data_IF_741328183476
#
_entry.id   IF_741328183476
#
_cell.length_a   1.000
_cell.length_b   1.000
_cell.length_c   1.000
_cell.angle_alpha   90.00
_cell.angle_beta   90.00
_cell.angle_gamma   90.00
#
_symmetry.space_group_name_H-M   'P 1'
#
loop_
_entity.id
_entity.type
_entity.pdbx_description
1 polymer ?
#
# COMPACT_ATOMS: atom_id res chain seq x y z
N UNK A 1 10.21 4.17 -19.27
CA UNK A 1 9.63 4.30 -18.16
C UNK A 1 9.78 3.53 -16.79
N UNK A 2 10.17 3.75 -15.73
CA UNK A 2 10.24 3.19 -14.37
C UNK A 2 8.88 3.34 -13.82
N UNK A 3 8.59 2.20 -13.35
CA UNK A 3 7.75 1.75 -12.20
C UNK A 3 7.45 1.24 -11.27
N UNK A 4 6.68 1.68 -10.58
CA UNK A 4 6.88 0.34 -9.04
C UNK A 4 5.55 0.00 -9.00
N UNK A 5 5.46 -1.23 -8.75
CA UNK A 5 3.96 -2.25 -8.43
C UNK A 5 3.76 -2.63 -6.78
N UNK A 6 2.62 -2.15 -6.63
CA UNK A 6 2.68 -1.94 -4.90
C UNK A 6 0.94 -3.18 -4.78
N UNK A 7 1.98 -4.27 -4.10
CA UNK A 7 0.75 -5.06 -3.35
C UNK A 7 0.29 -4.72 -1.88
N UNK A 8 -0.38 -4.30 -1.58
CA UNK A 8 -1.03 -4.14 -0.46
C UNK A 8 -1.87 -5.23 0.50
N UNK A 9 -1.54 -6.39 0.87
CA UNK A 9 -1.94 -7.36 1.53
C UNK A 9 -2.79 -6.83 2.75
N UNK A 10 -4.30 -6.69 2.72
CA UNK A 10 -5.02 -6.14 3.84
C UNK A 10 -5.06 -7.17 5.04
N UNK A 11 -5.11 -8.81 4.90
CA UNK A 11 -5.31 -10.07 5.21
C UNK A 11 -3.75 -9.75 6.25
N UNK A 12 -2.72 -9.16 6.02
CA UNK A 12 -1.40 -9.61 6.33
C UNK A 12 -1.67 -9.47 7.92
N UNK A 13 -1.13 -9.96 8.52
CA UNK A 13 -1.08 -9.94 9.71
C UNK A 13 -2.30 -10.21 11.19
N UNK A 14 -3.47 -10.78 10.52
CA UNK A 14 -4.92 -10.91 10.86
C UNK A 14 -4.53 -12.19 11.51
N UNK A 15 -3.50 -12.78 11.53
CA UNK A 15 -3.18 -14.44 11.98
C UNK A 15 -3.61 -14.95 13.16
N UNK A 16 -4.08 -15.81 13.68
CA UNK A 16 -4.37 -16.41 14.76
C UNK A 16 -3.03 -16.40 15.37
N UNK A 17 -2.15 -17.20 14.27
CA UNK A 17 -0.86 -17.53 15.48
C UNK A 17 0.32 -16.60 16.22
N UNK A 18 -0.30 -14.85 15.34
CA UNK A 18 0.39 -14.09 16.09
C UNK A 18 -0.20 -14.01 17.84
N UNK A 19 -1.77 -14.34 17.51
CA UNK A 19 -2.75 -14.01 19.32
C UNK A 19 -2.25 -15.27 19.78
N UNK A 20 -2.07 -16.49 19.54
CA UNK A 20 -1.57 -17.36 20.21
C UNK A 20 -0.25 -17.55 20.89
N UNK A 21 0.90 -16.92 20.19
CA UNK A 21 2.14 -16.68 20.46
C UNK A 21 2.19 -14.88 21.52
N UNK A 22 1.41 -14.29 22.00
CA UNK A 22 1.22 -13.05 22.05
C UNK A 22 2.13 -11.97 21.34
N UNK A 23 2.29 -12.41 19.87
CA UNK A 23 2.86 -11.58 18.96
C UNK A 23 2.20 -10.00 18.52
N UNK A 24 2.94 -9.03 17.90
CA UNK A 24 2.24 -8.01 17.66
C UNK A 24 1.15 -8.16 16.62
N UNK A 25 -0.09 -7.20 16.92
CA UNK A 25 -1.01 -7.38 15.58
C UNK A 25 -0.64 -6.08 14.99
N UNK A 26 -0.71 -6.20 13.58
CA UNK A 26 -0.55 -4.85 13.08
C UNK A 26 -2.12 -4.13 12.29
N UNK A 27 -2.21 -2.86 13.09
CA UNK A 27 -4.03 -2.69 12.31
C UNK A 27 -3.39 -2.11 11.02
N UNK A 28 -4.62 -2.00 10.44
CA UNK A 28 -5.04 -1.45 9.15
C UNK A 28 -4.42 0.10 8.92
N UNK A 29 -4.64 0.65 10.48
CA UNK A 29 -3.92 2.20 10.05
C UNK A 29 -2.57 2.50 9.72
N UNK A 30 -1.62 1.27 10.67
CA UNK A 30 -0.09 1.39 10.63
C UNK A 30 0.38 0.89 9.17
N UNK A 31 -0.44 -0.02 8.92
CA UNK A 31 0.05 -0.52 7.07
C UNK A 31 -0.26 0.92 6.42
N UNK A 32 -1.31 1.14 6.16
CA UNK A 32 -1.73 2.81 6.00
C UNK A 32 -0.61 3.42 5.91
N UNK A 33 -0.25 3.93 6.89
CA UNK A 33 0.87 4.58 7.56
C UNK A 33 2.01 3.94 6.64
N UNK A 34 2.65 2.85 7.09
CA UNK A 34 3.63 2.28 5.96
C UNK A 34 3.75 2.69 4.70
N UNK A 35 2.68 3.01 3.86
CA UNK A 35 2.00 2.61 2.51
C UNK A 35 2.21 4.54 2.21
N UNK A 36 2.19 5.39 2.93
CA UNK A 36 2.19 6.91 2.75
C UNK A 36 4.05 7.21 2.85
N UNK A 37 4.73 6.43 3.80
CA UNK A 37 6.14 6.47 3.34
C UNK A 37 6.80 5.90 2.66
N UNK A 38 5.75 4.60 1.71
CA UNK A 38 6.54 3.73 0.74
C UNK A 38 6.66 4.89 -0.15
N UNK A 39 5.02 5.62 -0.43
CA UNK A 39 4.93 6.59 -1.53
C UNK A 39 5.62 7.85 -1.65
N UNK A 40 5.63 8.61 -0.58
CA UNK A 40 6.89 9.55 -0.41
C UNK A 40 7.81 9.58 -0.53
N UNK A 41 8.43 8.27 -0.25
CA UNK A 41 9.99 7.49 -0.96
C UNK A 41 10.21 7.56 -2.67
N UNK A 42 8.90 6.85 -3.03
CA UNK A 42 8.96 6.52 -4.69
C UNK A 42 9.24 8.01 -5.29
N UNK A 43 8.06 8.87 -5.15
CA UNK A 43 8.21 10.14 -5.23
C UNK A 43 9.25 10.87 -5.47
N UNK A 44 10.55 11.13 -4.26
CA UNK A 44 11.31 11.01 -4.58
C UNK A 44 12.67 10.66 -4.98
N UNK A 45 12.48 9.61 -5.67
CA UNK A 45 13.19 8.88 -6.25
C UNK A 45 13.57 9.23 -8.03
N UNK A 46 11.95 9.78 -8.52
CA UNK A 46 11.84 10.38 -9.60
C UNK A 46 11.19 9.29 -10.40
N UNK A 47 10.64 8.43 -9.45
CA UNK A 47 9.99 7.12 -10.49
C UNK A 47 8.80 7.81 -11.46
N UNK A 48 8.41 7.25 -12.57
CA UNK A 48 7.50 8.05 -13.35
C UNK A 48 6.20 7.61 -12.87
N UNK A 49 5.31 6.09 -12.45
CA UNK A 49 4.92 5.69 -12.36
C UNK A 49 4.46 4.74 -11.00
N UNK A 50 3.28 4.57 -10.20
CA UNK A 50 2.84 3.70 -9.26
C UNK A 50 1.34 2.78 -9.86
N UNK A 51 2.08 1.26 -9.82
CA UNK A 51 0.85 0.38 -10.28
C UNK A 51 0.59 -0.18 -9.09
N UNK A 52 -0.73 0.07 -8.63
CA UNK A 52 -1.56 -0.44 -7.08
C UNK A 52 -2.74 -1.43 -7.33
N UNK A 53 -2.34 -3.07 -6.71
CA UNK A 53 -3.53 -3.69 -6.74
C UNK A 53 -4.92 -3.33 -6.06
N UNK A 54 -5.86 -3.09 -6.63
CA UNK A 54 -6.58 -2.68 -5.75
C UNK A 54 -7.14 -3.89 -4.58
N UNK A 55 -7.85 -3.17 -3.27
CA UNK A 55 -7.46 -4.21 -2.29
C UNK A 55 -8.96 -3.36 -1.32
N UNK A 56 -9.49 -4.81 -0.77
CA UNK A 56 -11.42 -4.70 -0.74
C UNK A 56 -11.10 -3.14 0.83
N UNK A 57 -9.73 -3.10 1.15
CA UNK A 57 -9.92 -2.16 3.19
C UNK A 57 -9.27 -1.28 2.13
N UNK A 58 -9.14 -0.51 1.03
CA UNK A 58 -8.32 0.57 0.52
C UNK A 58 -7.31 0.70 1.48
N UNK A 59 -6.22 0.27 1.57
CA UNK A 59 -4.71 0.55 2.22
C UNK A 59 -4.15 2.08 1.62
N UNK A 60 -4.18 1.31 0.51
CA UNK A 60 -3.56 2.27 -0.52
C UNK A 60 -4.07 3.64 -0.60
N UNK A 61 -5.57 3.98 -0.56
CA UNK A 61 -6.23 5.20 -0.48
C UNK A 61 -5.73 6.36 0.42
N UNK A 62 -5.16 6.36 1.34
CA UNK A 62 -4.51 7.60 2.06
C UNK A 62 -3.13 7.80 1.78
N UNK A 63 -2.19 7.02 0.94
CA UNK A 63 -0.80 7.05 0.48
C UNK A 63 -1.15 7.86 -0.68
N UNK A 64 -2.28 7.63 -1.81
CA UNK A 64 -2.56 8.08 -2.94
C UNK A 64 -2.95 9.56 -3.26
N UNK A 65 -3.48 9.07 -2.16
CA UNK A 65 -4.19 10.73 -1.74
C UNK A 65 -2.82 12.11 -0.94
N UNK A 66 -2.21 11.71 -0.60
CA UNK A 66 -1.04 12.22 0.05
C UNK A 66 0.48 12.61 -0.89
N UNK A 67 0.47 12.25 -1.90
CA UNK A 67 1.28 12.36 -3.69
C UNK A 67 0.12 12.63 -4.85
N UNK A 68 -0.99 13.00 -4.78
CA UNK A 68 -1.77 13.44 -6.11
C UNK A 68 -1.21 14.67 -6.21
N UNK A 69 -1.03 14.42 -7.94
CA UNK A 69 -0.40 15.63 -9.16
C UNK A 69 1.08 14.91 -8.66
N UNK A 70 1.86 14.34 -7.63
CA UNK A 70 3.31 14.06 -7.58
C UNK A 70 3.67 12.93 -8.53
N UNK A 71 3.32 12.44 -8.69
CA UNK A 71 3.76 10.95 -9.72
C UNK A 71 1.97 9.99 -10.02
N UNK A 72 2.37 9.49 -11.35
CA UNK A 72 1.34 8.98 -12.26
C UNK A 72 0.72 7.53 -11.20
N UNK A 73 -0.43 7.80 -10.97
CA UNK A 73 -0.94 6.19 -10.49
C UNK A 73 -1.78 5.28 -10.79
N UNK A 74 -2.02 4.18 -11.14
CA UNK A 74 -3.08 3.62 -11.92
C UNK A 74 -3.49 2.55 -10.78
N UNK A 75 -4.54 1.52 -11.12
CA UNK A 75 -4.98 0.45 -10.43
C UNK A 75 -5.59 -0.45 -11.25
N UNK A 76 -4.05 -1.36 -10.95
CA UNK A 76 -4.35 -3.00 -12.49
C UNK A 76 -5.91 -3.31 -12.37
N UNK A 77 -6.25 -3.32 -13.39
CA UNK A 77 -7.47 -4.48 -14.15
C UNK A 77 -7.52 -6.07 -12.98
N UNK A 78 -8.46 -6.11 -12.40
CA UNK A 78 -8.76 -7.22 -11.56
C UNK A 78 -9.66 -8.40 -12.58
N UNK A 79 -9.21 -9.49 -12.72
CA UNK A 79 -10.58 -10.22 -13.31
C UNK A 79 -11.72 -10.20 -12.21
N UNK A 80 -12.84 -9.85 -12.64
CA UNK A 80 -13.85 -10.27 -11.69
C UNK A 80 -14.32 -11.64 -11.40
#
# INVERSE_FOLDING_TARGET
MSTVGIIANPAAGKDIRRLVAHGRVVSNQEKANILRRVFAGIVSTGTDRILIMPDHSGLARPATADVEGQIEIDFVDMPT
#
